data_IF_174244086851
#
_entry.id   IF_174244086851
#
_cell.length_a   1.000
_cell.length_b   1.000
_cell.length_c   1.000
_cell.angle_alpha   90.00
_cell.angle_beta   90.00
_cell.angle_gamma   90.00
#
_symmetry.space_group_name_H-M   'P 1'
#
loop_
_entity.id
_entity.type
_entity.pdbx_description
1 polymer ?
#
# COMPACT_ATOMS: atom_id res chain seq x y z
N UNK A 1 -38.45 27.24 12.37
CA UNK A 1 -37.06 26.85 12.40
C UNK A 1 -36.53 25.72 12.47
N UNK A 2 -35.09 25.80 11.18
CA UNK A 2 -34.26 25.25 11.47
C UNK A 2 -33.26 24.68 11.96
N UNK A 3 -33.70 23.05 12.66
CA UNK A 3 -32.64 22.61 13.46
C UNK A 3 -31.40 22.17 12.64
N UNK A 4 -29.90 22.37 12.74
CA UNK A 4 -28.92 21.48 12.05
C UNK A 4 -28.45 20.40 13.30
N UNK A 5 -28.67 19.54 13.45
CA UNK A 5 -27.94 18.55 14.20
C UNK A 5 -26.82 18.43 13.78
N UNK A 6 -25.39 18.53 14.18
CA UNK A 6 -24.36 18.37 13.90
C UNK A 6 -23.82 17.00 14.62
N UNK A 7 -23.37 16.34 13.60
CA UNK A 7 -23.13 14.35 14.04
C UNK A 7 -21.73 14.56 14.69
N UNK A 8 -22.10 13.63 15.85
CA UNK A 8 -20.46 13.66 17.27
C UNK A 8 -18.85 13.59 16.36
N UNK A 9 -18.93 13.91 15.11
CA UNK A 9 -17.25 13.25 14.76
C UNK A 9 -16.31 14.89 14.48
N UNK A 10 -17.26 15.99 14.64
CA UNK A 10 -16.35 17.22 14.66
C UNK A 10 -16.12 17.49 16.12
N UNK A 11 -14.96 18.23 16.41
CA UNK A 11 -14.02 19.00 17.36
C UNK A 11 -15.92 19.92 17.92
N UNK A 12 -16.05 19.37 18.67
CA UNK A 12 -17.71 19.49 19.58
C UNK A 12 -16.58 20.29 21.06
N UNK A 13 -16.86 21.63 20.75
CA UNK A 13 -16.41 22.84 21.56
C UNK A 13 -14.88 22.58 22.35
N UNK A 14 -14.38 22.36 21.11
CA UNK A 14 -12.36 21.72 21.50
C UNK A 14 -12.28 20.64 22.19
N UNK A 15 -12.95 20.20 22.27
CA UNK A 15 -12.67 18.77 22.29
C UNK A 15 -12.53 17.56 20.99
N UNK A 16 -11.11 16.91 20.71
CA UNK A 16 -11.19 15.92 19.92
C UNK A 16 -11.96 15.12 20.47
N UNK A 17 -13.06 13.83 19.46
CA UNK A 17 -13.88 13.00 20.01
C UNK A 17 -13.61 11.53 18.67
N UNK A 18 -13.07 10.73 19.34
CA UNK A 18 -12.93 9.41 18.33
C UNK A 18 -13.83 9.38 18.04
N UNK A 19 -14.97 9.22 16.40
CA UNK A 19 -15.98 9.15 15.66
C UNK A 19 -15.88 8.07 16.12
N UNK A 20 -17.26 7.13 16.69
CA UNK A 20 -17.41 5.42 15.94
C UNK A 20 -17.68 5.10 14.62
N UNK A 21 -16.64 4.49 14.21
CA UNK A 21 -16.88 4.06 12.81
C UNK A 21 -17.09 2.67 12.49
N UNK A 22 -17.73 2.02 11.39
CA UNK A 22 -18.09 0.73 10.83
C UNK A 22 -17.22 0.00 10.69
N UNK A 23 -15.81 0.20 11.12
CA UNK A 23 -15.11 -0.21 10.56
C UNK A 23 -14.74 -2.09 11.18
N UNK A 24 -14.67 -2.51 9.82
CA UNK A 24 -14.83 -4.26 10.19
C UNK A 24 -13.45 -4.67 10.62
N UNK A 25 -12.14 -4.01 9.94
CA UNK A 25 -11.12 -4.38 9.93
C UNK A 25 -9.86 -3.01 10.63
N UNK A 26 -8.78 -4.02 11.09
CA UNK A 26 -7.90 -3.05 11.65
C UNK A 26 -6.06 -3.34 10.52
N UNK A 27 -5.81 -2.44 9.96
CA UNK A 27 -4.45 -2.50 9.32
C UNK A 27 -3.91 -2.33 10.31
N UNK A 28 -2.25 -2.63 10.51
CA UNK A 28 -1.58 -2.58 11.45
C UNK A 28 -0.03 -2.34 10.93
N UNK A 29 1.01 -2.01 11.55
CA UNK A 29 2.38 -2.42 11.32
C UNK A 29 2.71 -3.52 10.98
N UNK A 30 3.25 -3.61 10.25
CA UNK A 30 3.97 -4.55 9.74
C UNK A 30 4.67 -4.93 10.62
N UNK A 31 5.45 -4.43 11.26
CA UNK A 31 6.70 -5.03 12.51
C UNK A 31 6.06 -5.52 13.61
N UNK A 32 4.71 -5.35 13.87
CA UNK A 32 3.99 -5.73 14.52
C UNK A 32 2.81 -7.03 14.56
N UNK A 33 3.04 -7.69 13.23
CA UNK A 33 2.62 -8.89 12.76
C UNK A 33 3.09 -10.29 13.90
N UNK A 34 2.95 -11.03 14.03
CA UNK A 34 2.86 -11.89 14.64
C UNK A 34 3.58 -13.13 13.35
N UNK A 35 4.39 -14.05 13.65
CA UNK A 35 4.80 -14.68 12.36
C UNK A 35 3.92 -16.21 11.89
N UNK A 36 2.44 -16.29 12.73
CA UNK A 36 1.27 -16.63 12.03
C UNK A 36 0.45 -16.09 11.03
N UNK A 37 0.56 -14.61 11.68
CA UNK A 37 -0.31 -13.90 10.86
C UNK A 37 0.30 -13.28 9.65
N UNK A 38 1.74 -13.13 9.13
CA UNK A 38 2.55 -13.20 8.23
C UNK A 38 2.51 -14.53 7.40
N UNK A 39 2.44 -15.72 8.12
CA UNK A 39 2.09 -17.04 7.11
C UNK A 39 0.68 -17.21 6.46
N UNK A 40 -0.16 -16.80 7.61
CA UNK A 40 -2.01 -16.38 7.26
C UNK A 40 -1.45 -15.45 5.93
N UNK A 41 -1.12 -13.95 5.81
CA UNK A 41 -0.91 -13.42 4.98
C UNK A 41 0.03 -13.90 4.14
N UNK A 42 0.77 -14.70 3.61
CA UNK A 42 1.57 -15.25 2.63
C UNK A 42 0.85 -16.31 2.05
N UNK A 43 -0.15 -17.06 2.65
CA UNK A 43 -0.80 -18.01 2.29
C UNK A 43 -1.99 -17.25 0.98
N UNK A 44 -2.30 -16.83 1.49
CA UNK A 44 -3.78 -15.73 0.92
C UNK A 44 -3.07 -14.72 -0.07
N UNK A 45 -1.90 -13.91 -0.74
CA UNK A 45 -1.53 -13.49 -1.11
C UNK A 45 -1.19 -14.34 -2.09
N UNK A 46 -0.05 -15.69 -2.16
CA UNK A 46 -0.07 -16.93 -3.08
C UNK A 46 -1.47 -17.02 -3.47
N UNK A 47 -2.29 -17.56 -2.78
CA UNK A 47 -3.34 -17.63 -3.39
C UNK A 47 -3.99 -17.22 -4.46
N UNK A 48 -4.06 -15.40 -4.71
CA UNK A 48 -4.50 -14.70 -5.53
C UNK A 48 -3.53 -14.17 -6.01
N UNK A 49 -1.98 -14.54 -6.17
CA UNK A 49 -1.63 -14.30 -7.20
C UNK A 49 -1.48 -15.74 -8.36
N UNK A 50 -1.94 -17.30 -7.45
CA UNK A 50 -2.10 -18.33 -8.87
C UNK A 50 -3.42 -18.37 -9.02
N UNK A 51 -4.50 -17.62 -9.05
CA UNK A 51 -5.83 -17.50 -9.46
C UNK A 51 -5.79 -16.49 -10.29
N UNK A 52 -4.49 -15.48 -10.59
CA UNK A 52 -4.54 -14.24 -11.79
C UNK A 52 -5.43 -12.77 -10.97
N UNK A 53 -6.06 -12.91 -9.68
CA UNK A 53 -6.41 -11.91 -8.96
C UNK A 53 -5.50 -11.38 -8.67
N UNK A 54 -4.78 -10.67 -8.08
CA UNK A 54 -3.04 -9.70 -7.66
C UNK A 54 -3.14 -9.48 -9.38
N UNK A 55 -3.07 -10.10 -10.62
CA UNK A 55 -1.98 -9.33 -12.00
C UNK A 55 -3.48 -8.50 -12.29
N UNK A 56 -4.74 -9.05 -12.51
CA UNK A 56 -5.96 -8.59 -12.29
C UNK A 56 -6.39 -6.95 -11.54
N UNK A 57 -5.52 -6.88 -10.42
CA UNK A 57 -5.87 -5.80 -9.85
C UNK A 57 -4.81 -5.34 -10.20
N UNK A 58 -3.42 -5.49 -10.35
CA UNK A 58 -2.42 -4.52 -10.71
C UNK A 58 -2.72 -4.26 -11.97
N UNK A 59 -3.05 -4.86 -13.25
CA UNK A 59 -3.76 -4.06 -14.50
C UNK A 59 -4.08 -2.81 -14.05
N UNK A 60 -5.23 -2.45 -13.10
CA UNK A 60 -5.94 -0.98 -13.24
C UNK A 60 -4.94 0.17 -12.85
N UNK A 61 -3.80 -0.49 -11.92
CA UNK A 61 -2.49 0.89 -11.37
C UNK A 61 -1.29 0.77 -13.28
N UNK A 62 -0.77 -0.26 -13.98
CA UNK A 62 0.37 -0.29 -14.29
C UNK A 62 -0.30 -0.75 -16.01
N UNK A 63 0.70 -2.23 -16.46
CA UNK A 63 0.43 -2.27 -17.77
C UNK A 63 -0.57 -3.82 -17.44
N UNK A 64 -1.44 -3.97 -18.69
CA UNK A 64 -0.98 -3.34 -19.82
C UNK A 64 -2.27 -2.16 -19.74
N UNK A 65 -2.43 -1.56 -18.68
CA UNK A 65 -3.71 0.04 -18.87
C UNK A 65 -4.93 -0.68 -19.83
N UNK A 66 -5.60 -0.35 -18.91
CA UNK A 66 -6.97 -0.29 -18.94
C UNK A 66 -8.02 0.42 -19.44
N UNK A 67 -7.36 1.60 -19.00
CA UNK A 67 -7.99 3.15 -19.54
C UNK A 67 -7.68 3.57 -21.17
N UNK A 68 -8.59 4.43 -21.61
CA UNK A 68 -8.05 4.79 -22.93
C UNK A 68 -8.01 5.91 -23.00
N UNK A 69 -6.79 6.91 -23.68
CA UNK A 69 -7.36 8.17 -24.12
C UNK A 69 -6.84 8.87 -25.03
N UNK A 70 -7.61 9.29 -26.12
CA UNK A 70 -7.23 9.05 -27.18
C UNK A 70 -7.11 8.01 -28.43
N UNK A 71 -8.08 6.93 -27.82
CA UNK A 71 -7.48 5.62 -29.12
C UNK A 71 -6.17 4.72 -28.14
N UNK A 72 -5.66 5.43 -27.45
CA UNK A 72 -4.44 4.78 -26.85
C UNK A 72 -5.01 4.22 -25.59
N UNK A 73 -4.07 2.92 -25.14
CA UNK A 73 -4.46 2.32 -23.81
C UNK A 73 -3.71 2.92 -23.03
N UNK A 74 -3.93 3.39 -22.05
CA UNK A 74 -3.02 4.28 -20.49
C UNK A 74 -3.51 3.52 -19.69
N UNK A 75 -2.73 3.70 -18.32
CA UNK A 75 -3.07 3.22 -16.87
C UNK A 75 -4.03 4.12 -16.87
N UNK A 76 -4.86 3.40 -15.96
CA UNK A 76 -6.46 3.97 -15.04
C UNK A 76 -5.40 4.86 -13.92
N UNK A 77 -4.60 4.75 -13.28
CA UNK A 77 -4.41 5.66 -12.36
C UNK A 77 -3.94 7.26 -12.42
N UNK A 78 -4.52 7.80 -11.03
CA UNK A 78 -4.69 9.13 -11.49
C UNK A 78 -3.67 9.77 -10.44
N UNK A 79 -2.48 10.12 -11.51
CA UNK A 79 -1.25 10.79 -10.83
C UNK A 79 -1.30 12.13 -11.16
N UNK A 80 -0.36 13.57 -10.66
CA UNK A 80 -0.27 14.96 -10.44
C UNK A 80 -1.88 15.61 -10.50
N UNK A 81 -2.90 14.81 -10.06
CA UNK A 81 -4.16 15.33 -9.84
C UNK A 81 -4.80 15.57 -7.89
N UNK A 82 -4.98 16.41 -7.56
CA UNK A 82 -5.83 16.01 -6.18
C UNK A 82 -6.42 15.01 -5.82
N UNK A 83 -7.28 14.08 -6.95
CA UNK A 83 -7.72 12.74 -6.45
C UNK A 83 -6.88 11.52 -6.63
N UNK A 84 -5.26 12.01 -6.73
CA UNK A 84 -4.80 10.86 -6.37
C UNK A 84 -4.69 10.31 -4.90
N UNK A 85 -5.04 10.62 -4.23
CA UNK A 85 -5.09 10.17 -2.65
C UNK A 85 -6.35 8.93 -2.55
N UNK A 86 -7.51 9.59 -2.97
CA UNK A 86 -9.04 8.92 -3.57
C UNK A 86 -8.45 7.46 -4.07
N UNK A 87 -8.11 7.37 -5.38
CA UNK A 87 -7.20 6.33 -6.57
C UNK A 87 -6.90 5.44 -5.49
N UNK A 88 -5.67 5.63 -5.18
CA UNK A 88 -4.58 4.72 -4.45
C UNK A 88 -5.23 4.18 -3.34
N UNK A 89 -6.35 5.01 -2.25
CA UNK A 89 -6.99 4.76 -1.19
C UNK A 89 -7.90 3.16 -1.78
N UNK A 90 -8.91 3.64 -2.96
CA UNK A 90 -9.50 1.66 -3.14
C UNK A 90 -8.66 1.00 -3.89
N UNK A 91 -7.44 0.99 -4.74
CA UNK A 91 -6.71 0.14 -4.75
C UNK A 91 -6.02 -0.60 -3.80
N UNK A 92 -5.83 0.02 -2.61
CA UNK A 92 -5.26 -0.61 -1.36
C UNK A 92 -6.38 -1.71 -1.01
N UNK A 93 -7.77 -0.91 -0.83
CA UNK A 93 -8.79 -1.54 -0.24
C UNK A 93 -9.38 -2.89 -1.32
N UNK A 94 -9.37 -2.42 -2.53
CA UNK A 94 -9.72 -3.78 -3.87
C UNK A 94 -8.42 -5.01 -3.56
N UNK A 95 -7.23 -4.62 -2.83
CA UNK A 95 -6.23 -5.64 -2.94
C UNK A 95 -6.45 -6.67 -1.52
N UNK A 96 -6.94 -5.42 -0.25
CA UNK A 96 -7.53 -6.16 1.30
C UNK A 96 -8.52 -6.74 0.98
N UNK A 97 -9.61 -6.21 0.10
CA UNK A 97 -10.98 -7.19 0.26
C UNK A 97 -10.71 -8.87 -0.86
N UNK A 98 -9.46 -9.13 -2.10
CA UNK A 98 -8.91 -9.58 -2.34
C UNK A 98 -8.35 -10.84 -1.15
N UNK A 99 -7.39 -10.27 -0.49
CA UNK A 99 -6.67 -11.25 0.49
C UNK A 99 -7.49 -11.64 1.22
N UNK A 100 -8.30 -11.17 2.14
CA UNK A 100 -9.52 -11.23 2.93
C UNK A 100 -10.58 -12.04 2.79
N UNK A 101 -10.83 -12.28 1.22
CA UNK A 101 -11.36 -13.33 0.96
C UNK A 101 -10.82 -14.70 0.25
N UNK A 102 -9.69 -14.73 0.37
CA UNK A 102 -8.69 -15.90 0.50
C UNK A 102 -8.39 -16.08 2.04
N UNK A 103 -8.93 -16.06 2.69
CA UNK A 103 -8.63 -16.39 4.03
C UNK A 103 -7.48 -15.69 4.83
N UNK A 104 -6.96 -14.41 4.53
CA UNK A 104 -5.78 -13.64 5.37
C UNK A 104 -6.69 -13.49 6.85
N UNK A 105 -6.09 -13.72 7.89
CA UNK A 105 -6.53 -13.19 9.03
C UNK A 105 -6.36 -12.01 9.68
N UNK A 106 -5.76 -11.19 8.86
CA UNK A 106 -5.36 -9.48 8.78
C UNK A 106 -5.21 -9.21 7.70
N UNK A 107 -6.08 -7.49 8.08
CA UNK A 107 -5.84 -7.03 6.70
C UNK A 107 -4.23 -6.40 6.39
N UNK A 108 -4.35 -5.83 5.43
CA UNK A 108 -3.16 -5.40 4.39
C UNK A 108 -2.34 -4.33 5.56
N UNK A 109 -1.07 -4.94 5.93
CA UNK A 109 -0.22 -4.47 6.83
C UNK A 109 0.00 -3.11 6.48
N UNK A 110 0.18 -1.76 6.93
CA UNK A 110 1.48 -0.72 6.24
C UNK A 110 2.88 -1.16 7.09
N UNK A 111 3.84 -0.66 6.20
CA UNK A 111 5.14 -0.67 6.45
C UNK A 111 5.49 0.73 6.69
N UNK A 112 6.03 1.21 7.85
CA UNK A 112 6.53 2.22 7.99
C UNK A 112 7.74 2.49 7.40
N UNK A 113 7.94 3.59 6.88
CA UNK A 113 8.88 3.67 6.55
C UNK A 113 9.05 5.39 6.22
N UNK A 114 8.35 6.04 7.38
CA UNK A 114 8.98 7.35 8.10
C UNK A 114 9.85 7.26 9.08
N UNK A 115 9.85 6.14 9.80
CA UNK A 115 11.07 5.79 10.48
C UNK A 115 12.18 5.61 9.72
N UNK A 116 13.70 5.78 9.88
CA UNK A 116 14.59 5.55 9.84
C UNK A 116 15.04 3.78 9.66
N UNK A 117 15.12 2.93 8.59
CA UNK A 117 15.16 2.02 8.38
C UNK A 117 16.37 1.37 7.92
N UNK A 118 17.33 0.15 8.72
CA UNK A 118 18.47 -0.35 8.04
C UNK A 118 18.40 -1.22 7.19
N UNK A 119 17.15 -2.34 6.88
CA UNK A 119 17.18 -2.83 6.56
C UNK A 119 15.74 -2.85 5.92
N UNK A 120 15.36 -3.51 4.27
CA UNK A 120 13.66 -3.91 4.73
C UNK A 120 13.29 -4.85 5.01
N UNK A 121 11.70 -4.35 5.62
CA UNK A 121 11.11 -5.57 6.00
C UNK A 121 11.16 -7.15 5.54
N UNK A 122 11.83 -8.05 6.49
CA UNK A 122 11.84 -9.62 6.20
C UNK A 122 10.57 -9.92 5.10
N UNK A 123 9.60 -9.72 5.40
CA UNK A 123 8.09 -9.78 4.38
C UNK A 123 8.46 -9.77 3.36
N UNK A 124 9.07 -8.78 2.49
CA UNK A 124 9.38 -8.69 1.15
C UNK A 124 10.64 -8.48 0.60
N UNK A 125 11.97 -8.93 1.54
CA UNK A 125 13.33 -8.95 1.47
C UNK A 125 13.77 -10.15 1.25
N UNK A 126 12.83 -11.22 1.98
CA UNK A 126 13.62 -12.94 1.97
C UNK A 126 12.95 -13.76 0.84
N UNK A 127 13.88 -13.78 -0.54
CA UNK A 127 13.56 -14.71 -1.55
C UNK A 127 12.53 -15.87 -1.15
N UNK A 128 12.40 -16.19 -0.07
CA UNK A 128 12.25 -17.91 0.47
C UNK A 128 11.65 -17.22 1.88
N UNK A 129 10.90 -18.15 2.47
CA UNK A 129 10.29 -18.11 3.63
C UNK A 129 10.13 -19.93 3.52
N UNK A 130 10.38 -19.95 5.07
CA UNK A 130 9.76 -21.41 5.52
C UNK A 130 8.20 -21.61 5.93
N UNK A 131 7.51 -22.49 5.38
CA UNK A 131 6.16 -22.77 5.15
C UNK A 131 5.86 -23.73 6.64
N UNK A 132 5.50 -23.44 7.51
CA UNK A 132 5.34 -24.42 9.06
C UNK A 132 4.22 -25.66 8.79
N UNK A 133 3.18 -25.50 7.71
CA UNK A 133 2.09 -26.34 7.21
C UNK A 133 2.21 -27.49 6.47
N UNK A 134 3.39 -27.24 5.53
CA UNK A 134 4.27 -28.29 4.29
C UNK A 134 5.69 -28.25 4.86
N UNK A 135 5.93 -27.82 5.75
CA UNK A 135 7.67 -28.50 6.42
C UNK A 135 8.77 -28.37 5.38
N UNK A 136 8.26 -27.09 4.67
CA UNK A 136 9.43 -26.68 3.38
C UNK A 136 9.54 -25.64 3.51
N UNK A 137 10.69 -25.36 2.58
CA UNK A 137 10.94 -23.40 1.97
C UNK A 137 10.29 -23.13 0.86
N UNK A 138 9.51 -22.35 0.57
CA UNK A 138 9.02 -22.02 -1.06
C UNK A 138 9.37 -20.64 -1.13
N UNK A 139 9.28 -20.35 -2.39
CA UNK A 139 9.14 -19.32 -2.37
C UNK A 139 8.18 -17.67 -2.09
N UNK A 140 8.82 -16.68 -1.57
CA UNK A 140 8.15 -15.84 -0.97
C UNK A 140 6.99 -14.90 -1.63
N UNK A 141 5.76 -15.22 -1.59
CA UNK A 141 4.93 -14.43 -3.03
C UNK A 141 4.88 -12.79 -2.77
N UNK A 142 5.64 -12.06 -1.69
CA UNK A 142 5.66 -10.88 -1.25
C UNK A 142 6.90 -10.62 -2.48
N UNK A 143 7.98 -11.59 -2.54
CA UNK A 143 9.29 -10.96 -2.80
C UNK A 143 9.24 -10.42 -4.27
N UNK A 144 8.35 -11.31 -5.28
CA UNK A 144 8.43 -10.50 -6.79
C UNK A 144 6.93 -10.87 -6.92
N UNK A 145 6.50 -9.82 -8.02
CA UNK A 145 5.23 -10.29 -8.99
C UNK A 145 5.81 -10.54 -10.52
N UNK A 146 4.69 -11.36 -11.27
CA UNK A 146 4.53 -11.46 -12.56
C UNK A 146 3.78 -10.13 -13.06
N UNK A 147 4.57 -9.77 -14.29
CA UNK A 147 4.25 -8.62 -15.10
C UNK A 147 2.93 -9.26 -16.34
N UNK A 148 2.07 -9.10 -16.48
CA UNK A 148 0.91 -9.24 -16.95
C UNK A 148 1.03 -8.89 -18.45
N UNK A 149 1.28 -9.73 -19.25
CA UNK A 149 1.68 -9.34 -20.94
C UNK A 149 3.13 -9.27 -20.76
N UNK A 150 3.77 -9.72 -19.93
CA UNK A 150 4.98 -9.63 -20.46
C UNK A 150 5.95 -11.36 -19.90
N UNK A 151 6.93 -11.48 -20.80
CA UNK A 151 7.16 -12.56 -19.71
C UNK A 151 8.99 -12.12 -18.61
N UNK A 152 8.01 -11.80 -17.85
CA UNK A 152 8.95 -10.69 -16.73
C UNK A 152 8.32 -10.88 -15.69
N UNK A 153 9.66 -10.46 -14.64
CA UNK A 153 8.97 -10.32 -13.46
C UNK A 153 9.66 -8.93 -12.72
N UNK A 154 8.75 -8.49 -11.34
CA UNK A 154 8.89 -7.17 -10.86
C UNK A 154 10.32 -7.24 -10.04
N UNK A 155 11.25 -6.33 -10.51
CA UNK A 155 12.99 -5.93 -9.51
C UNK A 155 12.93 -5.33 -8.47
N UNK A 156 13.82 -5.22 -7.73
CA UNK A 156 14.03 -3.86 -6.74
C UNK A 156 15.41 -3.60 -6.72
N UNK A 157 16.11 -2.35 -6.84
CA UNK A 157 17.05 -2.06 -6.78
C UNK A 157 17.24 -0.70 -5.54
N UNK A 158 17.46 -1.18 -4.09
CA UNK A 158 17.20 -0.51 -3.10
C UNK A 158 18.05 1.06 -3.40
N UNK A 159 18.10 1.79 -3.60
CA UNK A 159 18.96 3.03 -3.16
C UNK A 159 19.75 3.13 -2.11
N UNK A 160 20.63 3.55 -1.57
CA UNK A 160 21.44 3.33 -0.57
C UNK A 160 20.24 5.17 0.31
N UNK A 161 20.34 6.19 -0.36
CA UNK A 161 19.25 7.17 0.26
C UNK A 161 17.87 6.48 0.79
N UNK A 162 17.62 5.06 0.58
CA UNK A 162 16.29 4.61 1.11
C UNK A 162 16.45 4.53 2.91
N UNK A 163 17.71 4.36 3.15
CA UNK A 163 18.07 3.67 4.97
C UNK A 163 18.85 4.69 5.23
N UNK A 164 18.25 4.44 6.80
CA UNK A 164 19.25 5.41 7.73
C UNK A 164 19.21 6.97 7.29
N UNK A 165 18.21 7.99 7.06
CA UNK A 165 17.70 8.99 6.78
C UNK A 165 16.50 9.60 7.78
N UNK A 166 16.48 10.96 7.23
CA UNK A 166 15.12 11.45 7.55
C UNK A 166 14.37 11.99 6.57
N UNK A 167 14.49 12.25 5.46
CA UNK A 167 13.76 12.82 4.50
C UNK A 167 12.02 12.40 4.80
N UNK A 168 12.40 10.91 5.11
CA UNK A 168 10.73 10.54 4.92
C UNK A 168 9.91 11.40 5.94
N UNK A 169 10.25 11.55 7.13
CA UNK A 169 9.96 12.25 8.42
C UNK A 169 9.77 13.66 8.18
N UNK A 170 10.94 14.36 7.47
CA UNK A 170 10.83 15.55 7.40
C UNK A 170 9.30 15.96 6.35
N UNK A 171 9.29 15.25 5.04
CA UNK A 171 8.47 15.16 4.01
C UNK A 171 7.26 15.52 4.63
N UNK A 172 6.71 14.18 5.65
CA UNK A 172 5.30 13.82 6.10
C UNK A 172 5.03 15.01 7.17
N UNK A 173 6.01 15.54 7.74
CA UNK A 173 6.28 16.74 8.48
C UNK A 173 5.27 18.01 7.53
N UNK A 174 5.87 17.96 6.93
CA UNK A 174 5.69 19.51 5.70
C UNK A 174 4.39 19.28 4.89
N UNK A 175 4.21 17.91 4.36
CA UNK A 175 2.64 17.55 4.22
C UNK A 175 1.74 17.87 4.98
N UNK A 176 1.92 17.37 6.31
CA UNK A 176 0.74 17.64 7.86
C UNK A 176 0.61 19.27 7.80
N UNK A 177 1.11 19.58 8.04
CA UNK A 177 1.77 21.56 7.94
C UNK A 177 0.82 22.21 6.98
N UNK A 178 0.36 21.50 5.77
CA UNK A 178 -0.78 22.12 4.84
C UNK A 178 -2.15 22.26 4.92
N UNK A 179 -3.24 23.34 5.14
CA UNK A 179 -4.29 23.63 5.65
C UNK A 179 -5.09 23.44 4.29
N UNK A 180 -5.03 23.55 2.86
CA UNK A 180 -5.39 23.14 1.75
C UNK A 180 -5.09 22.23 1.56
N UNK A 181 -6.66 21.36 0.80
CA UNK A 181 -6.28 19.89 0.20
C UNK A 181 -5.01 19.76 -0.91
N UNK A 182 -5.05 20.82 -1.80
CA UNK A 182 -4.16 20.50 -2.65
C UNK A 182 -2.97 20.58 -2.91
N UNK A 183 -2.59 21.81 -1.36
CA UNK A 183 -1.02 21.92 -1.38
C UNK A 183 -0.78 20.26 -0.54
N UNK A 184 -1.50 20.28 0.48
CA UNK A 184 -1.13 18.74 0.96
C UNK A 184 -0.89 18.06 0.43
N UNK A 185 -1.88 17.75 -0.63
CA UNK A 185 -1.99 16.70 -2.23
C UNK A 185 -0.77 16.22 -2.93
N UNK A 186 -0.40 17.43 -3.33
CA UNK A 186 1.26 17.64 -3.73
C UNK A 186 2.38 17.17 -2.94
N UNK A 187 2.20 17.43 -1.63
CA UNK A 187 3.49 16.97 -0.96
C UNK A 187 3.09 15.33 -0.45
N UNK A 188 2.10 15.03 -0.02
CA UNK A 188 1.82 13.64 -0.11
C UNK A 188 2.45 13.00 -1.05
N UNK A 189 1.72 13.04 -2.57
CA UNK A 189 2.36 12.41 -3.59
C UNK A 189 4.14 12.80 -3.70
N UNK A 190 4.86 13.90 -3.28
CA UNK A 190 5.97 13.76 -3.60
C UNK A 190 6.56 12.81 -2.39
N UNK A 191 6.16 12.73 -1.12
CA UNK A 191 6.70 11.81 -0.39
C UNK A 191 6.70 10.35 -1.11
N UNK A 192 5.05 9.90 -1.00
CA UNK A 192 4.72 8.80 -1.81
C UNK A 192 5.92 8.17 -3.33
N UNK A 193 6.21 9.23 -4.28
CA UNK A 193 6.74 8.97 -5.04
C UNK A 193 8.75 8.22 -4.72
N UNK A 194 8.86 9.32 -3.78
CA UNK A 194 10.76 9.04 -3.32
C UNK A 194 10.64 7.52 -2.42
N UNK A 195 9.82 6.46 -2.18
CA UNK A 195 9.80 5.43 -2.21
C UNK A 195 9.63 4.63 -3.12
N UNK A 196 8.85 4.73 -4.19
CA UNK A 196 8.66 4.17 -5.47
C UNK A 196 9.84 4.22 -6.11
N UNK A 197 10.79 5.16 -6.21
CA UNK A 197 11.80 5.41 -6.94
C UNK A 197 13.12 4.49 -6.19
N UNK A 198 13.16 4.99 -4.57
CA UNK A 198 14.24 4.64 -3.84
C UNK A 198 14.10 3.24 -3.53
N UNK A 199 12.99 2.05 -3.49
CA UNK A 199 12.65 0.97 -3.66
C UNK A 199 13.05 -0.11 -5.14
N UNK A 200 12.70 0.67 -6.40
CA UNK A 200 12.61 0.32 -7.97
C UNK A 200 13.71 0.50 -7.95
N UNK A 201 14.85 1.28 -8.33
CA UNK A 201 16.06 1.88 -8.15
C UNK A 201 16.27 2.37 -9.64
N UNK A 202 17.42 1.35 -10.25
CA UNK A 202 17.74 1.93 -11.87
C UNK A 202 17.17 0.81 -12.72
N UNK A 203 16.16 -0.09 -12.16
CA UNK A 203 15.40 -1.01 -13.00
C UNK A 203 14.64 -0.65 -13.78
#
# INVERSE_FOLDING_TARGET
>A
TIVHDIGTSQLYGQEYREPVTTASHVRRNLESLSEGEIESLRSAFLDIQEDHTYENIASFHGKPGLCQHEGHKVACCVHGMPTFPSWHRLYVEQVEEALLSHGSSVAVPYWDWISPIQKLPDLINKATYYNSREQRFDPNPFFSGKVSGEDAVTTRDPQPELFNNNYFYEQALYALEQNNFCDFEIQFEILHNALHSWLGGHA
#
